data_IF_627049117659
#
_entry.id   IF_627049117659
#
_cell.length_a   1.000
_cell.length_b   1.000
_cell.length_c   1.000
_cell.angle_alpha   90.00
_cell.angle_beta   90.00
_cell.angle_gamma   90.00
#
_symmetry.space_group_name_H-M   'P 1'
#
loop_
_entity.id
_entity.type
_entity.pdbx_description
1 polymer ?
#
# COMPACT_ATOMS: atom_id res chain seq x y z
N UNK A 1 51.02 47.90 7.64
CA UNK A 1 49.45 48.78 7.32
C UNK A 1 48.40 47.35 6.91
N UNK A 2 47.94 47.08 7.86
CA UNK A 2 46.90 47.43 8.81
C UNK A 2 45.47 47.79 7.94
N UNK A 3 44.68 47.50 8.00
CA UNK A 3 42.75 47.08 8.01
C UNK A 3 42.44 46.36 6.90
N UNK A 4 41.81 45.48 7.09
CA UNK A 4 40.08 44.82 8.48
C UNK A 4 39.08 45.35 7.55
N UNK A 5 38.21 44.28 7.51
CA UNK A 5 36.87 43.94 7.67
C UNK A 5 36.11 42.89 6.79
N UNK A 6 35.42 42.21 6.78
CA UNK A 6 35.13 41.80 7.96
C UNK A 6 33.96 40.85 7.49
N UNK A 7 33.81 39.31 8.17
CA UNK A 7 32.61 38.73 8.71
C UNK A 7 31.15 38.84 8.30
N UNK A 8 30.67 37.25 7.51
CA UNK A 8 29.08 37.19 8.21
C UNK A 8 29.48 35.20 8.00
N UNK A 9 28.97 34.34 8.94
CA UNK A 9 28.96 33.00 8.90
C UNK A 9 27.39 32.51 8.36
N UNK A 10 27.57 31.39 7.87
CA UNK A 10 26.63 30.33 8.04
C UNK A 10 26.04 29.20 7.24
N UNK A 11 26.14 28.55 8.83
CA UNK A 11 26.02 27.31 8.54
C UNK A 11 24.85 26.29 7.39
N UNK A 12 25.39 25.07 6.35
CA UNK A 12 23.91 24.52 6.35
C UNK A 12 25.25 23.03 6.36
N UNK A 13 24.80 22.00 6.66
CA UNK A 13 23.94 20.82 7.19
C UNK A 13 24.09 19.69 6.21
N UNK A 14 24.85 19.03 6.84
CA UNK A 14 23.85 17.20 6.06
C UNK A 14 22.77 17.48 5.25
N UNK A 15 23.46 17.18 4.09
CA UNK A 15 22.12 16.61 3.10
C UNK A 15 22.46 14.63 2.80
N UNK A 16 21.78 14.19 3.95
CA UNK A 16 21.37 12.99 3.45
C UNK A 16 21.39 12.48 1.81
N UNK A 17 22.34 10.87 1.89
CA UNK A 17 22.28 10.70 0.46
C UNK A 17 21.04 9.80 0.39
N UNK A 18 20.39 10.27 -0.52
CA UNK A 18 19.16 9.31 -1.50
C UNK A 18 19.39 8.31 -2.47
N UNK A 19 19.09 7.53 -2.08
CA UNK A 19 19.40 6.37 -3.07
C UNK A 19 19.24 6.60 -4.86
N UNK A 20 20.19 7.22 -4.93
CA UNK A 20 20.10 7.51 -6.55
C UNK A 20 20.05 6.05 -6.99
N UNK A 21 19.58 5.29 -7.74
CA UNK A 21 19.51 4.06 -7.48
C UNK A 21 20.61 4.51 -9.53
N UNK A 22 21.56 4.40 -9.19
CA UNK A 22 22.58 4.40 -10.38
C UNK A 22 22.17 3.57 -11.86
N UNK A 23 21.45 3.89 -12.71
CA UNK A 23 21.44 2.51 -14.19
C UNK A 23 22.18 3.86 -14.83
N UNK A 24 23.31 4.00 -14.47
CA UNK A 24 24.59 4.10 -15.59
C UNK A 24 25.77 3.47 -15.17
N UNK A 25 26.03 2.82 -16.30
CA UNK A 25 27.05 1.85 -16.20
C UNK A 25 27.50 0.64 -15.53
N UNK A 26 26.06 -0.32 -15.99
CA UNK A 26 25.87 -1.93 -15.93
C UNK A 26 25.69 -2.09 -17.22
N UNK A 27 27.09 -2.62 -17.92
CA UNK A 27 26.42 -3.40 -19.39
C UNK A 27 25.79 -4.36 -18.69
N UNK A 28 24.87 -4.93 -19.00
CA UNK A 28 23.66 -5.87 -18.67
C UNK A 28 23.69 -6.02 -20.12
N UNK A 29 24.40 -7.78 -20.74
CA UNK A 29 23.99 -8.09 -22.20
C UNK A 29 22.47 -8.17 -21.83
N UNK A 30 21.69 -8.13 -23.73
CA UNK A 30 20.35 -7.49 -23.84
C UNK A 30 19.03 -8.91 -23.96
N UNK A 31 20.47 -9.91 -23.59
CA UNK A 31 19.43 -11.17 -22.86
C UNK A 31 18.71 -11.09 -20.97
N UNK A 32 19.77 -10.68 -20.37
CA UNK A 32 19.66 -10.21 -18.82
C UNK A 32 18.76 -9.37 -19.01
N UNK A 33 18.55 -7.98 -19.86
CA UNK A 33 17.87 -7.30 -19.63
C UNK A 33 16.06 -7.31 -19.41
N UNK A 34 15.73 -8.34 -20.97
CA UNK A 34 14.54 -8.82 -20.83
C UNK A 34 14.10 -9.83 -20.09
N UNK A 35 14.74 -10.47 -19.43
CA UNK A 35 14.26 -11.37 -18.04
C UNK A 35 13.91 -10.25 -16.85
N UNK A 36 14.58 -9.37 -16.47
CA UNK A 36 14.09 -8.32 -15.40
C UNK A 36 13.22 -7.23 -16.00
N UNK A 37 12.46 -7.16 -17.52
CA UNK A 37 11.64 -5.98 -18.36
C UNK A 37 10.31 -6.24 -17.29
N UNK A 38 9.70 -7.54 -16.68
CA UNK A 38 8.44 -7.55 -16.46
C UNK A 38 8.40 -6.85 -14.79
N UNK A 39 9.80 -7.16 -14.32
CA UNK A 39 9.70 -6.71 -13.06
C UNK A 39 9.97 -5.35 -12.80
N UNK A 40 10.62 -4.69 -13.23
CA UNK A 40 11.20 -2.99 -13.56
C UNK A 40 9.48 -2.84 -14.41
N UNK A 41 8.83 -3.54 -15.09
CA UNK A 41 7.41 -2.69 -15.67
C UNK A 41 6.64 -2.78 -14.66
N UNK A 42 6.39 -3.35 -13.57
CA UNK A 42 5.51 -3.46 -12.65
C UNK A 42 6.16 -2.37 -11.46
N UNK A 43 7.35 -2.34 -11.34
CA UNK A 43 8.25 -1.25 -10.17
C UNK A 43 7.84 0.00 -10.34
N UNK A 44 7.82 -0.01 -11.96
CA UNK A 44 7.72 1.69 -12.43
C UNK A 44 6.48 2.42 -12.45
N UNK A 45 5.22 0.99 -12.92
CA UNK A 45 3.91 1.45 -12.56
C UNK A 45 3.49 1.77 -11.38
N UNK A 46 4.47 0.72 -10.07
CA UNK A 46 3.99 1.12 -8.70
C UNK A 46 4.49 2.38 -8.46
N UNK A 47 5.90 2.67 -8.52
CA UNK A 47 6.37 4.38 -8.20
C UNK A 47 5.33 5.05 -8.87
N UNK A 48 4.91 5.04 -10.28
CA UNK A 48 4.22 6.48 -10.61
C UNK A 48 2.78 6.19 -10.05
N UNK A 49 2.17 5.70 -9.26
CA UNK A 49 0.85 5.40 -8.92
C UNK A 49 0.82 5.90 -7.28
N UNK A 50 2.20 5.73 -6.61
CA UNK A 50 2.55 5.67 -5.17
C UNK A 50 3.45 6.90 -4.36
N UNK A 51 4.51 7.57 -4.59
CA UNK A 51 5.15 8.36 -4.73
C UNK A 51 5.74 9.04 -5.61
N UNK A 52 5.96 8.90 -7.11
CA UNK A 52 7.07 10.27 -8.17
C UNK A 52 5.90 10.30 -8.94
N UNK A 53 6.42 11.53 -8.83
CA UNK A 53 5.99 12.57 -10.53
C UNK A 53 6.60 12.71 -10.50
N UNK A 54 6.76 11.92 -11.96
CA UNK A 54 7.53 11.70 -13.03
C UNK A 54 8.16 12.52 -13.86
N UNK A 55 8.74 13.46 -14.39
CA UNK A 55 8.46 14.56 -15.20
C UNK A 55 7.91 14.08 -16.80
N UNK A 56 7.88 14.86 -18.25
CA UNK A 56 7.55 14.81 -19.37
C UNK A 56 8.82 13.99 -19.59
N UNK A 57 9.88 14.77 -19.47
CA UNK A 57 11.13 14.11 -20.09
C UNK A 57 11.16 12.69 -19.58
N UNK A 58 11.14 12.43 -18.18
CA UNK A 58 11.19 10.88 -17.89
C UNK A 58 10.36 9.72 -18.67
N UNK A 59 9.20 10.33 -18.21
CA UNK A 59 8.03 9.51 -19.33
C UNK A 59 8.47 9.05 -20.73
N UNK A 60 9.20 9.95 -21.81
CA UNK A 60 9.72 9.60 -22.57
C UNK A 60 10.78 8.68 -23.07
N UNK A 61 11.72 9.06 -21.93
CA UNK A 61 12.61 7.73 -21.95
C UNK A 61 12.13 6.30 -20.66
N UNK A 62 11.48 6.27 -20.41
CA UNK A 62 10.33 5.30 -19.90
C UNK A 62 9.99 4.47 -20.60
N UNK A 63 9.23 5.29 -21.59
CA UNK A 63 8.59 4.42 -22.77
C UNK A 63 9.48 3.62 -24.27
N UNK A 64 10.31 4.53 -23.89
CA UNK A 64 11.51 3.80 -25.09
C UNK A 64 11.86 2.42 -24.56
N UNK A 65 12.47 2.72 -23.16
CA UNK A 65 12.67 1.76 -22.04
C UNK A 65 12.04 0.47 -22.20
N UNK A 66 10.61 0.53 -22.12
CA UNK A 66 9.99 -0.10 -21.53
C UNK A 66 8.85 -0.87 -23.13
N UNK A 67 9.21 -0.48 -24.08
CA UNK A 67 8.77 -0.59 -25.52
C UNK A 67 7.76 -0.25 -25.39
N UNK A 68 7.03 1.10 -25.38
CA UNK A 68 5.74 1.58 -25.25
C UNK A 68 5.77 3.05 -26.37
N UNK A 69 6.64 2.84 -27.27
CA UNK A 69 6.68 4.19 -28.10
C UNK A 69 5.62 4.12 -29.04
N UNK A 70 4.07 3.19 -29.18
CA UNK A 70 3.09 2.98 -29.66
C UNK A 70 1.95 3.90 -28.82
N UNK A 71 2.41 4.32 -27.65
CA UNK A 71 1.28 4.49 -26.77
C UNK A 71 1.02 6.06 -26.48
N UNK A 72 -0.07 6.33 -26.57
CA UNK A 72 -0.51 8.21 -26.32
C UNK A 72 -0.25 8.19 -24.73
N UNK A 73 0.03 9.77 -24.77
CA UNK A 73 0.11 10.48 -23.39
C UNK A 73 -1.35 10.30 -22.79
N UNK A 74 -2.27 9.24 -23.27
CA UNK A 74 -3.87 9.32 -22.97
C UNK A 74 -3.95 8.16 -22.28
N UNK A 75 -4.12 7.82 -20.98
CA UNK A 75 -4.11 6.08 -20.91
C UNK A 75 -5.34 6.17 -19.62
N UNK A 76 -5.80 4.70 -19.41
CA UNK A 76 -6.65 4.66 -18.35
C UNK A 76 -6.96 3.91 -17.37
N UNK A 77 -6.63 3.79 -16.01
CA UNK A 77 -6.23 2.88 -15.21
C UNK A 77 -7.58 1.76 -14.77
N UNK A 78 -7.10 -0.01 -14.84
CA UNK A 78 -8.16 -0.34 -14.72
C UNK A 78 -7.84 -1.56 -12.86
N UNK A 79 -8.76 -1.05 -12.13
CA UNK A 79 -8.32 -1.49 -10.67
C UNK A 79 -9.45 -3.12 -10.73
N UNK A 80 -8.82 -3.96 -10.57
CA UNK A 80 -9.21 -4.94 -9.93
C UNK A 80 -9.05 -5.55 -8.63
N UNK A 81 -10.49 -6.13 -7.95
CA UNK A 81 -10.12 -6.70 -6.24
C UNK A 81 -11.03 -7.85 -6.56
N UNK A 82 -10.21 -8.70 -6.03
CA UNK A 82 -10.98 -10.02 -5.52
C UNK A 82 -11.83 -9.62 -4.42
N UNK A 83 -13.24 -9.98 -4.40
CA UNK A 83 -14.20 -10.33 -3.37
C UNK A 83 -14.31 -10.89 -1.72
N UNK A 84 -13.01 -12.10 -2.35
CA UNK A 84 -11.95 -12.90 -1.06
C UNK A 84 -10.56 -12.71 -0.90
N UNK A 85 -10.07 -12.39 -0.03
CA UNK A 85 -8.89 -12.48 -0.10
C UNK A 85 -7.92 -13.23 1.11
N UNK A 86 -7.89 -14.19 0.85
CA UNK A 86 -6.97 -15.24 1.60
C UNK A 86 -6.23 -15.96 1.22
N UNK A 87 -6.59 -16.48 -0.04
CA UNK A 87 -5.39 -17.43 -0.59
C UNK A 87 -4.58 -16.72 -1.83
N UNK A 88 -3.37 -16.51 -2.09
CA UNK A 88 -2.29 -15.85 -3.00
C UNK A 88 -2.86 -16.68 -4.35
N UNK A 89 -3.27 -17.77 -4.26
CA UNK A 89 -3.28 -18.79 -5.59
C UNK A 89 -4.64 -17.97 -6.46
N UNK A 90 -5.35 -17.51 -5.96
CA UNK A 90 -6.30 -16.69 -6.60
C UNK A 90 -6.53 -15.62 -6.96
N UNK A 91 -5.19 -14.63 -6.61
CA UNK A 91 -5.22 -13.78 -7.05
C UNK A 91 -4.22 -13.63 -7.98
N UNK A 92 -3.06 -14.38 -8.15
CA UNK A 92 -2.64 -15.00 -8.69
C UNK A 92 -3.08 -15.47 -10.12
N UNK A 93 -3.57 -16.34 -10.04
CA UNK A 93 -5.05 -16.76 -11.02
C UNK A 93 -5.67 -15.36 -11.86
N UNK A 94 -6.47 -14.80 -11.19
CA UNK A 94 -7.10 -13.03 -11.55
C UNK A 94 -6.02 -12.72 -12.63
N UNK A 95 -4.75 -12.15 -12.06
CA UNK A 95 -3.78 -11.89 -12.34
C UNK A 95 -3.14 -11.98 -13.98
N UNK A 96 -3.06 -13.74 -14.46
CA UNK A 96 -2.74 -14.06 -15.40
C UNK A 96 -4.04 -14.25 -16.52
N UNK A 97 -5.14 -14.53 -15.61
CA UNK A 97 -6.17 -14.20 -16.63
C UNK A 97 -6.45 -13.16 -17.55
N UNK A 98 -6.34 -11.65 -16.70
CA UNK A 98 -6.26 -10.55 -16.71
C UNK A 98 -5.39 -10.17 -18.03
N UNK A 99 -4.08 -10.68 -17.39
CA UNK A 99 -3.00 -9.87 -18.27
C UNK A 99 -3.03 -10.90 -20.12
N UNK A 100 -2.99 -12.49 -20.00
CA UNK A 100 -3.67 -13.01 -20.84
C UNK A 100 -4.67 -11.90 -21.89
N UNK A 101 -5.69 -11.74 -21.44
CA UNK A 101 -6.45 -11.29 -22.25
C UNK A 101 -6.27 -9.70 -22.40
N UNK A 102 -6.07 -9.19 -21.60
CA UNK A 102 -5.40 -7.68 -22.43
C UNK A 102 -4.34 -7.80 -22.97
N UNK A 103 -3.18 -8.70 -22.70
CA UNK A 103 -2.25 -8.38 -23.96
C UNK A 103 -2.85 -9.18 -25.42
N UNK A 104 -3.39 -10.31 -25.17
CA UNK A 104 -4.02 -10.47 -26.94
C UNK A 104 -4.94 -9.74 -27.44
N UNK A 105 -5.56 -8.68 -26.65
CA UNK A 105 -6.63 -7.32 -27.00
C UNK A 105 -5.12 -6.20 -27.78
N UNK A 106 -4.43 -6.34 -27.31
CA UNK A 106 -3.51 -5.20 -27.35
C UNK A 106 -3.45 -4.13 -26.51
N UNK A 107 -4.30 -4.39 -25.14
CA UNK A 107 -4.67 -3.01 -24.12
C UNK A 107 -3.49 -2.70 -23.20
N UNK A 108 -2.82 -3.95 -23.12
CA UNK A 108 -2.07 -3.58 -21.70
C UNK A 108 -0.32 -3.22 -22.11
N UNK A 109 -0.59 -1.94 -20.91
CA UNK A 109 1.43 -1.44 -21.09
C UNK A 109 2.00 -2.63 -20.03
N UNK A 110 1.04 -2.11 -18.78
CA UNK A 110 2.10 -2.46 -17.22
C UNK A 110 0.67 -2.22 -16.85
N UNK A 111 1.01 -3.51 -15.58
CA UNK A 111 0.34 -4.04 -14.50
C UNK A 111 1.09 -4.47 -13.22
N UNK A 112 0.31 -3.67 -12.05
CA UNK A 112 1.19 -4.46 -10.77
C UNK A 112 0.25 -4.45 -10.07
N UNK A 113 0.59 -4.75 -8.85
CA UNK A 113 -0.27 -5.14 -7.48
C UNK A 113 -0.04 -4.00 -6.50
N UNK A 114 -0.96 -3.40 -5.93
CA UNK A 114 -1.03 -2.47 -4.76
C UNK A 114 -2.18 -3.34 -3.92
N UNK A 115 -1.67 -3.79 -2.68
CA UNK A 115 -2.23 -4.94 -1.75
C UNK A 115 -2.92 -5.94 -2.14
N UNK A 116 -4.50 -5.58 -1.73
CA UNK A 116 -4.81 -7.27 -2.59
C UNK A 116 -5.47 -6.44 -3.98
N UNK A 117 -5.14 -5.43 -4.69
CA UNK A 117 -5.84 -5.07 -5.89
C UNK A 117 -4.82 -5.15 -6.69
N UNK A 118 -5.13 -5.77 -8.05
CA UNK A 118 -4.32 -5.39 -9.31
C UNK A 118 -4.75 -4.36 -9.94
N UNK A 119 -3.52 -3.74 -10.68
CA UNK A 119 -4.13 -2.48 -10.93
C UNK A 119 -3.43 -2.21 -12.78
N UNK A 120 -4.05 -2.38 -13.91
CA UNK A 120 -3.94 -2.43 -15.46
C UNK A 120 -3.69 -0.68 -15.77
N UNK A 121 -2.63 -0.40 -16.33
CA UNK A 121 -2.80 0.51 -17.11
C UNK A 121 -2.60 0.05 -18.20
N UNK A 122 -3.84 0.79 -19.19
CA UNK A 122 -4.29 0.67 -20.35
C UNK A 122 -4.18 1.79 -21.45
N UNK A 123 -4.08 1.82 -22.58
CA UNK A 123 -3.65 2.25 -23.50
C UNK A 123 -5.31 2.78 -24.04
N UNK A 124 -5.15 4.54 -24.81
CA UNK A 124 -6.64 4.74 -25.31
C UNK A 124 -7.03 4.07 -25.85
N UNK A 125 -8.53 3.45 -24.85
CA UNK A 125 -9.27 2.84 -25.39
C UNK A 125 -10.51 2.81 -25.43
N UNK A 126 -12.03 2.39 -26.21
CA UNK A 126 -13.66 2.34 -25.86
C UNK A 126 -13.55 1.59 -24.69
N UNK A 127 -14.76 2.41 -23.90
CA UNK A 127 -15.20 1.67 -22.95
C UNK A 127 -15.96 0.96 -23.63
N UNK A 128 -16.11 0.27 -24.52
CA UNK A 128 -16.94 -1.23 -25.06
C UNK A 128 -16.02 -2.34 -24.66
N UNK A 129 -14.88 -2.30 -25.51
CA UNK A 129 -14.13 -3.25 -25.40
C UNK A 129 -12.92 -3.10 -24.17
N UNK A 130 -12.97 -2.11 -23.48
CA UNK A 130 -12.41 -2.21 -21.93
C UNK A 130 -13.43 -3.40 -20.79
N UNK A 131 -14.99 -3.05 -21.51
CA UNK A 131 -15.95 -3.56 -20.62
C UNK A 131 -15.88 -5.26 -21.08
N UNK A 132 -16.08 -5.05 -22.58
CA UNK A 132 -15.99 -6.90 -23.02
C UNK A 132 -14.84 -7.66 -22.64
N UNK A 133 -13.13 -7.10 -22.63
CA UNK A 133 -12.45 -7.64 -22.07
C UNK A 133 -12.64 -7.73 -20.73
N UNK A 134 -12.86 -7.42 -19.77
CA UNK A 134 -13.40 -7.28 -18.16
C UNK A 134 -14.25 -8.17 -17.66
N UNK A 135 -15.47 -8.34 -18.93
CA UNK A 135 -16.49 -9.46 -18.72
C UNK A 135 -15.73 -10.91 -19.15
N UNK A 136 -14.70 -10.87 -20.05
CA UNK A 136 -14.00 -12.06 -20.15
C UNK A 136 -13.68 -12.56 -19.25
N UNK A 137 -12.68 -11.50 -18.67
CA UNK A 137 -11.69 -11.98 -17.47
C UNK A 137 -12.81 -12.41 -16.33
N UNK A 138 -14.31 -12.00 -16.09
CA UNK A 138 -15.00 -12.02 -15.50
C UNK A 138 -15.81 -13.65 -15.63
N UNK A 139 -15.61 -14.12 -16.69
CA UNK A 139 -16.07 -15.12 -17.28
C UNK A 139 -15.26 -16.59 -17.04
N UNK A 140 -14.25 -15.90 -17.07
CA UNK A 140 -12.99 -17.85 -16.87
C UNK A 140 -12.70 -17.40 -15.79
N UNK A 141 -13.05 -16.58 -15.15
CA UNK A 141 -12.50 -16.40 -13.18
C UNK A 141 -13.15 -17.30 -12.42
N UNK A 142 -14.64 -16.70 -12.95
CA UNK A 142 -15.89 -17.37 -12.25
C UNK A 142 -15.88 -18.71 -12.67
N UNK A 143 -15.66 -19.14 -13.82
CA UNK A 143 -15.59 -20.82 -14.68
C UNK A 143 -14.95 -21.90 -13.89
N UNK A 144 -13.27 -21.36 -13.74
CA UNK A 144 -12.59 -21.87 -13.22
C UNK A 144 -12.69 -21.96 -11.65
N UNK A 145 -12.33 -20.70 -11.22
CA UNK A 145 -12.32 -20.48 -9.24
C UNK A 145 -13.72 -20.16 -8.63
N UNK A 146 -14.48 -20.28 -9.48
CA UNK A 146 -15.94 -19.73 -8.95
C UNK A 146 -15.91 -18.91 -8.36
N UNK A 147 -14.83 -17.58 -7.90
CA UNK A 147 -14.91 -16.20 -7.29
C UNK A 147 -15.35 -15.53 -8.56
N UNK A 148 -15.65 -14.19 -7.55
CA UNK A 148 -15.91 -12.89 -8.05
C UNK A 148 -14.67 -11.71 -7.90
N UNK A 149 -15.01 -10.86 -8.86
CA UNK A 149 -14.39 -9.48 -8.41
C UNK A 149 -15.07 -8.36 -8.56
N UNK A 150 -14.37 -7.29 -7.94
CA UNK A 150 -14.64 -5.91 -8.21
C UNK A 150 -13.85 -5.38 -9.21
N UNK A 151 -14.63 -4.58 -10.00
CA UNK A 151 -13.71 -3.46 -11.51
C UNK A 151 -14.05 -2.21 -11.20
N UNK A 152 -12.72 -1.53 -11.33
CA UNK A 152 -13.60 -0.09 -11.33
C UNK A 152 -12.15 0.34 -12.50
N UNK A 153 -12.72 1.10 -13.63
CA UNK A 153 -11.83 1.84 -14.32
C UNK A 153 -11.99 3.27 -14.44
N UNK A 154 -11.38 3.68 -14.53
CA UNK A 154 -10.74 5.54 -14.89
C UNK A 154 -11.61 6.41 -16.45
N UNK A 155 -12.03 7.56 -16.38
CA UNK A 155 -11.86 8.05 -17.73
C UNK A 155 -10.31 7.96 -17.95
N UNK A 156 -10.09 8.64 -19.34
CA UNK A 156 -9.23 8.97 -20.24
C UNK A 156 -8.79 9.91 -19.52
N UNK A 157 -7.17 9.41 -19.45
CA UNK A 157 -6.37 10.71 -18.89
C UNK A 157 -4.73 11.06 -18.61
N UNK A 158 -4.53 11.94 -18.30
CA UNK A 158 -2.96 11.69 -18.79
C UNK A 158 -2.09 11.00 -17.72
N UNK A 159 -0.94 10.38 -18.75
CA UNK A 159 -0.08 9.65 -17.30
C UNK A 159 0.26 10.90 -16.24
N UNK A 160 0.34 11.57 -16.60
CA UNK A 160 1.10 12.66 -15.26
C UNK A 160 -0.14 12.68 -13.95
N UNK A 161 -1.19 12.54 -14.44
CA UNK A 161 -2.44 12.09 -13.67
C UNK A 161 -2.96 11.31 -12.83
N UNK A 162 -2.10 9.95 -13.23
CA UNK A 162 -2.15 8.63 -13.04
C UNK A 162 -2.20 8.30 -11.16
N UNK A 163 -1.71 9.17 -10.62
CA UNK A 163 -1.86 9.32 -9.16
C UNK A 163 -3.05 9.67 -8.72
N UNK A 164 -3.29 10.57 -9.34
CA UNK A 164 -4.57 11.28 -8.80
C UNK A 164 -6.15 10.32 -9.43
N UNK A 165 -6.02 9.75 -10.43
CA UNK A 165 -6.51 8.81 -10.96
C UNK A 165 -6.82 7.30 -10.15
N UNK A 166 -5.76 6.88 -10.46
CA UNK A 166 -5.66 5.93 -8.88
C UNK A 166 -6.16 6.38 -7.66
N UNK A 167 -6.04 6.97 -7.10
CA UNK A 167 -6.75 7.33 -5.82
C UNK A 167 -7.78 7.87 -6.16
N UNK A 168 -8.92 8.56 -6.87
CA UNK A 168 -10.39 8.33 -7.40
C UNK A 168 -10.97 6.97 -7.36
N UNK A 169 -10.33 6.26 -8.46
CA UNK A 169 -10.59 4.56 -8.89
C UNK A 169 -10.58 4.35 -7.39
N UNK A 170 -9.58 4.03 -6.41
CA UNK A 170 -9.75 3.33 -4.97
C UNK A 170 -10.56 3.85 -4.34
N UNK A 171 -10.98 5.08 -3.97
CA UNK A 171 -11.54 5.50 -3.69
C UNK A 171 -13.48 4.48 -3.44
N UNK A 172 -13.29 4.61 -5.12
CA UNK A 172 -15.14 4.03 -5.83
C UNK A 172 -14.39 2.58 -5.08
N UNK A 173 -13.87 2.15 -5.66
CA UNK A 173 -13.85 0.68 -5.48
C UNK A 173 -13.71 0.61 -3.73
N UNK A 174 -13.24 1.23 -2.89
CA UNK A 174 -13.31 0.99 -1.22
C UNK A 174 -15.17 1.30 -0.96
N UNK A 175 -15.62 2.26 -1.70
CA UNK A 175 -17.22 2.46 -1.47
C UNK A 175 -17.93 1.88 -2.00
N UNK A 176 -17.85 1.26 -3.23
CA UNK A 176 -18.57 -0.06 -3.68
C UNK A 176 -18.04 -1.85 -2.51
N UNK A 177 -17.37 -1.43 -1.99
CA UNK A 177 -17.13 -2.27 -0.83
C UNK A 177 -18.02 -2.21 0.37
N UNK A 178 -17.85 -0.90 0.83
CA UNK A 178 -18.75 -0.37 1.77
C UNK A 178 -20.11 0.61 1.81
N UNK A 179 -21.18 -0.22 1.20
CA UNK A 179 -22.42 0.75 0.87
C UNK A 179 -23.10 1.56 1.59
N UNK A 180 -22.77 1.83 3.28
CA UNK A 180 -23.16 2.27 4.38
C UNK A 180 -22.02 3.79 3.94
N UNK A 181 -21.16 3.53 3.27
CA UNK A 181 -20.40 4.93 3.50
C UNK A 181 -21.00 5.90 2.33
N UNK A 182 -21.85 5.53 1.43
CA UNK A 182 -21.92 6.16 0.14
C UNK A 182 -23.87 6.71 0.83
N UNK A 183 -24.45 6.30 1.78
CA UNK A 183 -25.43 6.81 1.94
C UNK A 183 -25.04 8.14 3.04
N UNK A 184 -23.88 8.28 4.06
CA UNK A 184 -23.50 9.42 4.85
C UNK A 184 -22.89 10.55 4.09
N UNK A 185 -22.53 9.91 2.87
CA UNK A 185 -21.44 11.12 1.72
C UNK A 185 -22.23 11.66 0.89
N UNK A 186 -23.93 11.78 1.08
CA UNK A 186 -25.12 12.32 0.04
C UNK A 186 -25.55 13.63 0.48
N UNK A 187 -24.71 14.04 1.23
CA UNK A 187 -25.65 15.32 1.96
C UNK A 187 -24.49 16.52 1.34
N UNK A 188 -23.82 16.53 0.77
CA UNK A 188 -23.04 17.51 0.71
C UNK A 188 -22.52 17.87 -0.43
N UNK A 189 -23.38 18.73 -1.66
CA UNK A 189 -23.23 19.12 -2.78
C UNK A 189 -23.40 18.55 -4.35
N UNK A 190 -24.06 18.83 -4.37
CA UNK A 190 -25.20 18.34 -5.91
C UNK A 190 -24.18 19.00 -7.22
N UNK A 191 -24.57 18.98 -8.21
CA UNK A 191 -24.14 19.32 -9.98
C UNK A 191 -23.21 17.90 -10.45
N UNK A 192 -23.87 17.55 -11.26
CA UNK A 192 -23.43 17.57 -12.83
C UNK A 192 -22.35 17.41 -13.09
N UNK A 193 -21.71 15.85 -12.88
CA UNK A 193 -20.07 15.38 -13.77
C UNK A 193 -20.35 14.21 -13.61
N UNK A 194 -21.86 13.56 -13.66
CA UNK A 194 -21.68 11.95 -13.27
C UNK A 194 -22.34 11.10 -14.72
N UNK A 195 -21.46 11.21 -15.88
CA UNK A 195 -21.84 10.41 -16.94
C UNK A 195 -20.78 9.69 -17.49
N UNK A 196 -19.25 9.89 -17.08
CA UNK A 196 -18.26 9.12 -17.50
C UNK A 196 -18.10 7.18 -16.68
N UNK A 197 -18.53 7.54 -14.94
CA UNK A 197 -17.74 7.19 -13.93
C UNK A 197 -19.00 5.72 -13.18
N UNK A 198 -20.18 5.80 -14.31
CA UNK A 198 -21.18 4.22 -13.79
C UNK A 198 -21.30 3.95 -14.89
N UNK A 199 -20.86 2.56 -15.55
CA UNK A 199 -21.83 1.30 -15.82
C UNK A 199 -20.79 -0.41 -15.83
N UNK A 200 -20.80 -0.99 -14.84
CA UNK A 200 -20.75 -2.06 -14.62
C UNK A 200 -20.70 -2.46 -13.55
N UNK A 201 -20.60 -2.15 -12.44
CA UNK A 201 -20.97 -2.69 -10.61
C UNK A 201 -21.89 -3.89 -11.01
N UNK A 202 -21.68 -5.20 -11.57
CA UNK A 202 -22.00 -6.33 -11.95
C UNK A 202 -22.27 -7.27 -10.73
N UNK A 203 -22.27 -6.57 -9.92
CA UNK A 203 -22.13 -7.50 -8.55
C UNK A 203 -23.49 -7.88 -8.16
N UNK A 204 -24.03 -9.60 -8.96
CA UNK A 204 -25.12 -10.18 -8.22
C UNK A 204 -24.98 -10.02 -6.55
N UNK A 205 -25.82 -9.62 -6.62
CA UNK A 205 -26.23 -9.34 -4.47
C UNK A 205 -26.29 -10.53 -4.51
N UNK A 206 -25.64 -11.31 -3.53
CA UNK A 206 -25.45 -12.17 -2.27
C UNK A 206 -25.60 -11.74 -1.55
N UNK A 207 -26.50 -11.42 -0.78
CA UNK A 207 -26.20 -10.92 0.86
C UNK A 207 -25.96 -11.61 1.98
N UNK A 208 -24.41 -12.04 2.04
CA UNK A 208 -23.72 -12.66 3.55
C UNK A 208 -22.31 -12.39 3.57
N UNK A 209 -21.70 -11.33 3.53
CA UNK A 209 -20.52 -11.53 3.43
C UNK A 209 -19.45 -10.72 4.16
N UNK A 210 -20.59 -8.97 4.85
CA UNK A 210 -20.28 -8.16 5.23
C UNK A 210 -19.30 -8.29 6.84
N UNK A 211 -19.60 -9.14 7.40
CA UNK A 211 -18.76 -9.65 8.84
C UNK A 211 -17.42 -10.45 8.53
N UNK A 212 -17.14 -11.20 7.01
CA UNK A 212 -16.20 -11.39 7.05
C UNK A 212 -15.08 -10.74 6.32
N UNK A 213 -15.22 -9.71 5.61
CA UNK A 213 -14.12 -9.02 4.13
C UNK A 213 -13.59 -8.12 5.74
N UNK A 214 -14.62 -7.71 6.19
CA UNK A 214 -14.31 -6.49 7.46
C UNK A 214 -13.02 -7.27 8.81
N UNK A 215 -13.30 -8.62 8.83
CA UNK A 215 -12.68 -9.29 9.86
C UNK A 215 -11.07 -9.68 9.03
N UNK A 216 -11.27 -10.64 8.00
CA UNK A 216 -9.87 -10.35 7.22
C UNK A 216 -8.86 -8.76 7.31
N UNK A 217 -9.23 -7.97 6.77
CA UNK A 217 -8.69 -6.72 7.17
C UNK A 217 -7.95 -6.45 8.44
N UNK A 218 -8.66 -6.30 9.39
CA UNK A 218 -8.17 -6.38 10.77
C UNK A 218 -7.12 -7.81 11.05
N UNK A 219 -7.40 -8.65 10.81
CA UNK A 219 -6.62 -10.23 10.93
C UNK A 219 -5.11 -9.44 9.90
N UNK A 220 -5.31 -8.95 8.56
CA UNK A 220 -3.95 -8.74 8.45
C UNK A 220 -3.47 -7.58 8.93
N UNK A 221 -4.06 -6.14 9.36
CA UNK A 221 -3.53 -5.21 10.35
C UNK A 221 -3.07 -5.86 11.37
N UNK A 222 -2.82 -6.67 12.16
CA UNK A 222 -2.80 -7.37 13.10
C UNK A 222 -1.54 -7.97 12.85
N UNK A 223 -1.69 -8.99 12.12
CA UNK A 223 -0.08 -9.89 11.30
C UNK A 223 0.99 -8.44 10.73
N UNK A 224 0.31 -7.68 10.35
CA UNK A 224 1.33 -6.50 9.93
C UNK A 224 2.13 -5.71 11.00
N UNK A 225 1.68 -5.72 12.09
CA UNK A 225 1.69 -4.79 13.55
C UNK A 225 2.73 -5.66 14.37
N UNK A 226 2.47 -7.27 13.59
CA UNK A 226 3.09 -8.04 14.64
C UNK A 226 4.96 -7.78 14.05
N UNK A 227 4.82 -8.36 12.42
CA UNK A 227 5.88 -8.54 11.69
C UNK A 227 6.95 -7.17 11.59
N UNK A 228 6.34 -5.97 12.54
CA UNK A 228 6.81 -4.42 12.02
C UNK A 228 6.52 -3.93 13.26
N UNK A 229 6.81 -4.50 14.44
CA UNK A 229 6.36 -4.12 15.84
C UNK A 229 7.87 -3.29 16.15
N UNK A 230 8.77 -3.73 15.38
CA UNK A 230 10.65 -2.68 15.99
C UNK A 230 10.57 -1.28 15.18
N UNK A 231 9.58 -1.01 14.10
CA UNK A 231 9.51 0.13 12.98
C UNK A 231 8.70 1.45 13.93
N UNK A 232 9.68 2.16 14.55
CA UNK A 232 9.37 3.37 15.12
C UNK A 232 8.75 3.95 14.75
N UNK A 233 7.68 3.97 12.86
CA UNK A 233 7.38 4.75 12.36
C UNK A 233 5.38 4.03 12.10
N UNK A 234 5.80 2.91 12.59
CA UNK A 234 4.44 2.12 13.01
C UNK A 234 3.24 2.88 13.17
N UNK A 235 2.55 3.58 12.48
CA UNK A 235 1.14 4.22 12.88
C UNK A 235 0.37 4.14 11.92
N UNK A 236 -0.84 3.92 11.99
CA UNK A 236 -2.04 3.40 11.37
C UNK A 236 -2.20 4.75 9.89
N UNK A 237 -1.70 5.94 9.89
CA UNK A 237 -1.73 6.63 8.64
C UNK A 237 -0.26 6.40 7.81
N UNK A 238 1.00 5.25 7.83
CA UNK A 238 1.39 4.86 7.18
C UNK A 238 1.12 3.21 6.82
N UNK A 239 0.33 2.65 7.57
CA UNK A 239 -0.75 1.33 7.06
C UNK A 239 -1.66 1.65 6.33
N UNK A 240 -2.44 2.70 6.47
CA UNK A 240 -3.18 3.62 5.63
C UNK A 240 -3.18 3.75 4.14
N UNK A 241 -1.57 4.32 3.98
CA UNK A 241 -0.76 5.15 2.97
C UNK A 241 -0.48 3.85 2.20
N UNK A 242 0.41 3.26 2.88
CA UNK A 242 1.63 2.67 2.45
C UNK A 242 1.13 0.85 2.01
N UNK A 243 -0.36 0.62 2.93
CA UNK A 243 0.31 -1.20 3.12
C UNK A 243 -1.46 -1.27 2.44
N UNK A 244 -3.05 -0.39 2.82
CA UNK A 244 -3.80 -0.68 3.22
C UNK A 244 -4.67 0.21 1.85
N UNK A 245 -3.78 1.66 1.24
CA UNK A 245 -4.58 2.25 0.69
C UNK A 245 -5.40 2.52 1.11
N UNK A 246 -6.37 2.74 1.96
CA UNK A 246 -7.35 2.81 2.64
C UNK A 246 -7.33 4.48 3.77
N UNK A 247 -8.87 4.73 3.85
CA UNK A 247 -8.83 6.14 4.67
C UNK A 247 -8.45 5.74 6.50
N UNK A 248 -7.34 6.40 6.96
CA UNK A 248 -7.20 5.97 8.62
C UNK A 248 -8.22 6.10 9.21
N UNK A 249 -8.93 7.18 9.56
CA UNK A 249 -10.48 7.01 10.09
C UNK A 249 -10.86 5.68 9.90
N UNK A 250 -11.44 5.10 8.95
CA UNK A 250 -12.49 4.02 8.67
C UNK A 250 -11.26 2.97 9.00
N UNK A 251 -9.73 2.45 9.00
CA UNK A 251 -8.97 1.74 9.49
C UNK A 251 -8.96 1.72 10.86
N UNK A 252 -9.22 2.74 11.58
CA UNK A 252 -9.61 2.92 13.36
C UNK A 252 -10.23 2.98 13.51
N UNK A 253 -11.46 3.03 13.19
CA UNK A 253 -13.12 2.51 13.47
C UNK A 253 -13.15 1.17 13.14
N UNK A 254 -12.73 1.03 12.22
CA UNK A 254 -12.88 -0.63 11.87
C UNK A 254 -11.94 -1.84 12.53
N UNK A 255 -11.04 -0.99 13.16
CA UNK A 255 -9.41 -1.72 13.89
C UNK A 255 -10.63 -1.92 15.76
N UNK A 256 -10.88 -0.68 15.79
CA UNK A 256 -11.56 -0.41 17.17
C UNK A 256 -12.72 -1.34 17.80
N UNK A 257 -13.89 -1.58 16.67
CA UNK A 257 -14.79 -2.42 16.54
C UNK A 257 -14.69 -3.56 16.41
N UNK A 258 -13.47 -4.23 16.16
CA UNK A 258 -13.74 -5.75 15.80
C UNK A 258 -12.39 -6.10 17.08
N UNK A 259 -11.06 -5.16 17.77
CA UNK A 259 -10.26 -5.60 18.51
C UNK A 259 -10.97 -4.63 19.53
N UNK A 260 -11.86 -4.17 20.24
CA UNK A 260 -12.14 -3.51 21.38
C UNK A 260 -11.35 -2.53 22.12
N UNK A 261 -9.76 -2.09 20.97
CA UNK A 261 -9.09 -1.39 21.24
C UNK A 261 -8.61 -0.11 20.07
N UNK A 262 -8.35 1.18 20.43
CA UNK A 262 -7.59 1.97 19.63
C UNK A 262 -6.26 1.28 19.06
N UNK A 263 -5.77 1.50 17.87
CA UNK A 263 -5.07 0.79 16.93
C UNK A 263 -3.67 1.50 17.55
N UNK A 264 -3.27 2.75 18.19
CA UNK A 264 -1.96 3.13 18.79
C UNK A 264 -1.85 2.47 19.73
N UNK A 265 -3.07 2.18 20.99
CA UNK A 265 -3.20 1.37 22.03
C UNK A 265 -2.57 0.07 21.49
N UNK A 266 -3.45 -0.98 20.85
CA UNK A 266 -2.60 -2.22 20.76
C UNK A 266 -1.43 -2.26 20.27
N UNK A 267 -0.85 -1.89 19.44
CA UNK A 267 0.78 -1.85 19.19
C UNK A 267 1.49 -1.18 20.28
N UNK A 268 1.23 -0.71 21.15
CA UNK A 268 1.50 -0.21 22.68
C UNK A 268 2.12 -1.23 23.56
N UNK A 269 0.51 -1.99 23.68
CA UNK A 269 0.41 -2.84 24.16
C UNK A 269 0.92 -4.32 24.14
N UNK A 270 1.21 -4.57 22.60
CA UNK A 270 1.63 -5.50 22.29
C UNK A 270 3.41 -5.91 22.07
N UNK A 271 3.64 -3.92 21.83
CA UNK A 271 5.02 -3.40 22.33
C UNK A 271 5.57 -4.28 23.38
N UNK A 272 4.80 -3.85 24.39
CA UNK A 272 5.57 -3.96 26.08
C UNK A 272 5.32 -5.48 26.45
N UNK A 273 4.22 -6.26 25.88
CA UNK A 273 3.98 -7.25 25.70
C UNK A 273 5.75 -8.47 25.12
N UNK A 274 5.98 -8.06 24.18
CA UNK A 274 6.75 -8.40 23.69
C UNK A 274 8.50 -8.09 24.46
N UNK A 275 8.42 -6.70 25.23
CA UNK A 275 9.73 -6.19 25.78
C UNK A 275 9.71 -7.27 26.77
N UNK A 276 8.77 -7.96 27.61
CA UNK A 276 8.09 -8.80 29.05
C UNK A 276 9.01 -10.17 28.18
N UNK A 277 8.77 -10.90 26.88
CA UNK A 277 8.78 -11.99 26.74
C UNK A 277 10.33 -11.77 26.23
N UNK A 278 11.02 -10.48 26.11
CA UNK A 278 12.52 -10.62 25.50
C UNK A 278 12.82 -10.63 26.67
N UNK A 279 12.54 -10.55 27.70
CA UNK A 279 13.61 -10.29 29.12
C UNK A 279 13.40 -11.55 29.99
N UNK A 280 11.81 -12.63 29.83
CA UNK A 280 11.79 -13.58 30.21
C UNK A 280 12.97 -14.87 29.37
N UNK A 281 13.26 -14.34 27.94
CA UNK A 281 13.96 -15.31 27.35
C UNK A 281 15.37 -15.45 27.10
N UNK A 282 16.05 -14.02 27.91
CA UNK A 282 17.17 -13.53 27.14
C UNK A 282 17.99 -12.51 28.60
N UNK A 283 18.21 -12.98 29.41
CA UNK A 283 18.63 -12.52 30.54
C UNK A 283 19.69 -11.30 30.58
N UNK A 284 20.70 -11.45 29.45
CA UNK A 284 21.46 -10.41 28.86
C UNK A 284 21.35 -9.63 27.68
N UNK A 285 20.34 -9.65 27.13
CA UNK A 285 19.71 -8.59 26.27
C UNK A 285 20.14 -6.99 27.50
N UNK A 286 20.28 -5.73 26.74
CA UNK A 286 20.08 -4.76 27.68
C UNK A 286 19.04 -4.02 27.32
N UNK A 287 18.35 -3.40 28.91
CA UNK A 287 16.91 -2.93 28.32
C UNK A 287 16.64 -1.97 27.35
N UNK A 288 18.45 -0.91 27.47
CA UNK A 288 18.66 -0.03 25.59
C UNK A 288 18.18 -1.30 24.26
N UNK A 289 18.66 -2.22 24.24
CA UNK A 289 18.82 -3.15 23.25
C UNK A 289 16.81 -3.55 22.93
N UNK A 290 16.77 -4.20 24.30
CA UNK A 290 15.12 -4.36 24.52
C UNK A 290 13.95 -3.31 23.62
N UNK A 291 14.51 -2.27 24.41
CA UNK A 291 13.78 -0.88 23.72
C UNK A 291 14.12 -0.49 22.38
N UNK A 292 14.99 -0.56 21.95
CA UNK A 292 14.91 -0.84 20.14
C UNK A 292 14.83 -2.20 19.53
N UNK A 293 14.33 -3.54 19.93
CA UNK A 293 13.84 -4.51 19.42
C UNK A 293 12.34 -4.12 19.21
N UNK A 294 11.58 -3.37 20.50
CA UNK A 294 10.49 -3.10 20.31
C UNK A 294 9.73 -1.47 20.01
N UNK A 295 10.77 -0.58 19.04
CA UNK A 295 10.48 -0.05 18.31
C UNK A 295 10.81 1.64 19.34
N UNK A 296 11.54 1.48 19.81
CA UNK A 296 12.05 2.84 20.44
C UNK A 296 13.52 2.78 20.57
N UNK A 297 14.32 2.89 19.38
CA UNK A 297 15.65 2.90 19.49
C UNK A 297 16.26 4.31 19.84
N UNK A 298 15.70 5.34 20.23
CA UNK A 298 16.21 6.56 20.27
C UNK A 298 15.32 7.13 21.57
N UNK A 299 14.25 6.75 22.45
CA UNK A 299 13.46 7.27 23.16
C UNK A 299 13.48 5.79 24.49
N UNK A 300 14.38 5.32 24.77
CA UNK A 300 14.14 4.48 26.27
C UNK A 300 13.83 5.18 26.95
N UNK A 301 13.35 6.73 27.53
CA UNK A 301 12.88 7.15 28.77
C UNK A 301 11.55 7.33 28.19
N UNK A 302 10.97 7.55 27.53
CA UNK A 302 9.73 6.60 26.82
C UNK A 302 8.93 5.43 27.35
N UNK A 303 10.12 4.66 26.66
CA UNK A 303 9.80 3.09 26.45
C UNK A 303 9.65 2.78 28.12
N UNK A 304 10.43 2.95 29.18
CA UNK A 304 10.57 3.12 30.63
C UNK A 304 9.34 3.77 31.28
N UNK A 305 9.15 4.71 30.88
CA UNK A 305 7.75 5.20 31.58
C UNK A 305 6.09 4.88 31.47
N UNK A 306 6.14 4.26 29.80
CA UNK A 306 4.76 3.23 29.35
C UNK A 306 5.20 2.00 29.92
N UNK A 307 6.38 1.26 30.20
CA UNK A 307 6.43 0.01 30.81
C UNK A 307 6.01 -0.19 31.92
N UNK A 308 6.42 1.14 32.57
CA UNK A 308 6.21 1.55 34.41
C UNK A 308 4.88 1.37 34.46
N UNK A 309 4.12 1.83 33.06
CA UNK A 309 2.64 2.58 33.77
C UNK A 309 1.60 1.26 33.51
N UNK A 310 2.16 0.48 32.61
CA UNK A 310 1.18 -1.02 32.41
C UNK A 310 2.07 -1.97 33.34
N UNK A 311 3.19 -2.70 33.34
CA UNK A 311 3.61 -3.86 34.34
C UNK A 311 3.79 -3.32 35.84
N UNK A 312 3.54 -2.00 36.38
CA UNK A 312 3.51 -1.74 37.32
C UNK A 312 5.40 -1.29 37.94
N UNK A 313 6.27 -1.38 37.29
CA UNK A 313 7.22 -1.43 37.65
C UNK A 313 8.34 -0.79 36.70
N UNK A 314 9.86 -0.31 36.56
CA UNK A 314 10.44 0.20 35.94
C UNK A 314 10.99 -1.29 35.22
N UNK A 315 11.48 -1.44 33.97
CA UNK A 315 12.04 -2.16 33.24
C UNK A 315 13.08 -2.99 34.11
N UNK A 316 13.95 -2.51 34.57
CA UNK A 316 15.42 -2.76 35.19
C UNK A 316 14.73 -3.20 36.67
N UNK A 317 13.07 -2.83 37.35
CA UNK A 317 13.66 -3.28 38.42
C UNK A 317 12.23 -4.75 37.93
N UNK A 318 11.54 -4.67 36.62
CA UNK A 318 11.25 -5.89 36.48
C UNK A 318 11.65 -6.80 36.43
N UNK A 319 12.99 -6.67 35.40
CA UNK A 319 14.37 -7.78 35.07
C UNK A 319 14.66 -8.58 36.81
N UNK A 320 15.53 -7.62 37.38
CA UNK A 320 15.71 -7.70 39.12
C UNK A 320 14.42 -8.70 39.53
N UNK A 321 13.39 -8.63 39.62
CA UNK A 321 12.33 -9.79 40.66
C UNK A 321 12.42 -11.09 39.45
N UNK A 322 12.65 -10.84 38.45
CA UNK A 322 12.62 -12.17 36.93
C UNK A 322 13.56 -12.92 37.57
N UNK A 323 14.97 -12.17 37.72
CA UNK A 323 16.30 -12.79 37.96
C UNK A 323 16.48 -13.34 39.74
N UNK A 324 15.59 -12.99 40.60
CA UNK A 324 15.40 -13.42 42.07
C UNK A 324 14.22 -14.23 41.83
N UNK A 325 13.67 -15.01 40.93
CA UNK A 325 12.56 -15.98 40.88
C UNK A 325 13.50 -17.14 40.12
N UNK A 326 14.02 -16.97 39.20
CA UNK A 326 14.87 -17.97 38.68
C UNK A 326 16.03 -18.61 39.55
#
# INVERSE_FOLDING_TARGET
MHKINNVVNHSEHDQEVSPRIMVKDVMMPELSLQRYLPHIKQQVLRELLTNKTYGFRDWVQLKQLLNLDGWQNSVRLILLKPQRSLESEYLFALANIAEDIFREEGLLALDTMVGATLVFLVDDCSLECLARSVEMIRYYYKRYYRLNFMSVYTDLGDVHNLRRMFKEAMSLLNEAVNPVSAAESLDLRGDMRRQGLRTQIRGTRDARTDAGESSDIVASMIRYIHEHLSDPALSLQKLSKEVFYMNSDYLGKLFLKQTGEKFSRYVMRVRMEKAVQYMLHNADLKILDIAALVGFPHNVQYFSQVFKKMSGYSPSQYRDQLQKRA
#
